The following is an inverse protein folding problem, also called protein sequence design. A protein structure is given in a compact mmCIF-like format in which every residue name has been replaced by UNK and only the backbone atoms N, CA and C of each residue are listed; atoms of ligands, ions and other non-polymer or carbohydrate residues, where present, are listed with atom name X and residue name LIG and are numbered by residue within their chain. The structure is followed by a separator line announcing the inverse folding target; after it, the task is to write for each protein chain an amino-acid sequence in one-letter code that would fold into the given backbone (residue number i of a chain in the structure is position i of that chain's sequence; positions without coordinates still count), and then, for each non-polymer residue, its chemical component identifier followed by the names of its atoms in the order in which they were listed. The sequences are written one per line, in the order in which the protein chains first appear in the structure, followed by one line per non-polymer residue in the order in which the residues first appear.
data_IF_131924764131
#
_entry.id   IF_131924764131
#
_cell.length_a   1.000
_cell.length_b   1.000
_cell.length_c   1.000
_cell.angle_alpha   90.00
_cell.angle_beta   90.00
_cell.angle_gamma   90.00
#
_symmetry.space_group_name_H-M   'P 1'
#
loop_
_entity.id
_entity.type
_entity.pdbx_description
1 polymer ?
#
# COMPACT_ATOMS: atom_id res chain seq x y z
N UNK A 1 21.22 8.78 17.65
CA UNK A 1 21.83 7.27 17.63
C UNK A 1 21.30 6.48 16.65
N UNK A 2 21.46 6.06 16.04
CA UNK A 2 20.77 4.83 15.02
C UNK A 2 20.20 3.88 15.68
N UNK A 3 18.94 3.77 14.99
CA UNK A 3 17.94 3.21 15.68
C UNK A 3 17.34 2.11 14.53
N UNK A 4 17.28 0.91 14.23
CA UNK A 4 17.59 -0.33 12.71
C UNK A 4 15.84 -0.75 13.38
N UNK A 5 15.44 -0.33 14.42
CA UNK A 5 13.78 -1.11 14.57
C UNK A 5 13.14 -0.01 14.04
N UNK A 6 13.45 1.20 13.22
CA UNK A 6 12.68 2.43 13.05
C UNK A 6 12.82 2.41 11.69
N UNK A 7 11.38 1.63 11.09
CA UNK A 7 11.57 2.14 9.58
C UNK A 7 10.92 3.36 9.12
N UNK A 8 11.20 3.74 7.86
CA UNK A 8 11.44 5.12 7.41
C UNK A 8 10.41 4.59 6.03
N UNK A 9 8.84 5.22 6.02
CA UNK A 9 8.16 4.93 4.70
C UNK A 9 7.83 6.31 4.57
N UNK A 10 8.09 5.98 2.58
CA UNK A 10 7.74 7.25 1.77
C UNK A 10 6.15 6.82 1.40
N UNK A 11 5.32 8.19 1.09
CA UNK A 11 4.18 8.05 0.66
C UNK A 11 3.73 9.17 -0.81
N UNK A 12 5.13 9.83 -0.96
CA UNK A 12 4.99 11.13 -1.62
C UNK A 12 4.77 10.99 -3.16
N UNK A 13 4.54 9.69 -3.51
CA UNK A 13 3.90 9.04 -5.11
C UNK A 13 2.25 9.04 -4.78
N UNK A 14 2.02 8.29 -3.68
CA UNK A 14 0.50 7.85 -3.61
C UNK A 14 -0.43 8.76 -3.32
N UNK A 15 0.67 9.61 -2.25
CA UNK A 15 -0.67 10.59 -2.10
C UNK A 15 -0.40 11.66 -2.34
N UNK A 16 1.03 12.34 -3.36
CA UNK A 16 0.83 13.14 -4.14
C UNK A 16 -0.12 12.96 -5.55
N UNK A 17 -0.73 11.52 -6.16
CA UNK A 17 -1.74 11.24 -6.18
C UNK A 17 -3.03 11.88 -6.38
N UNK A 18 -3.67 12.07 -5.36
CA UNK A 18 -4.73 12.49 -4.83
C UNK A 18 -4.70 14.00 -5.58
N UNK A 19 -3.71 14.68 -6.02
CA UNK A 19 -3.81 16.36 -6.98
C UNK A 19 -3.99 16.44 -7.91
N UNK A 20 -3.59 15.25 -8.65
CA UNK A 20 -3.18 15.01 -10.37
C UNK A 20 -3.89 13.75 -10.76
N UNK A 21 -4.99 12.84 -10.26
CA UNK A 21 -5.53 11.42 -10.54
C UNK A 21 -4.45 10.53 -10.68
N UNK A 22 -3.10 10.31 -9.86
CA UNK A 22 -2.17 9.42 -10.02
C UNK A 22 -1.63 9.58 -11.77
N UNK A 23 -1.53 10.17 -12.39
CA UNK A 23 -0.84 11.19 -13.54
C UNK A 23 0.53 11.61 -13.27
N UNK A 24 1.59 11.13 -12.90
CA UNK A 24 2.71 10.80 -13.06
C UNK A 24 3.50 10.52 -13.84
N UNK A 25 4.20 10.78 -14.59
CA UNK A 25 5.43 9.78 -15.41
C UNK A 25 6.10 8.96 -15.18
N UNK A 26 6.22 8.18 -15.81
CA UNK A 26 7.36 7.23 -14.99
C UNK A 26 8.43 7.93 -15.04
N UNK A 27 9.29 8.15 -15.45
CA UNK A 27 10.12 9.12 -15.62
C UNK A 27 10.78 9.78 -14.10
N UNK A 28 9.56 11.06 -13.48
CA UNK A 28 9.42 11.46 -12.30
C UNK A 28 9.54 10.23 -11.27
N UNK A 29 8.70 8.68 -11.73
CA UNK A 29 8.84 8.19 -10.44
C UNK A 29 10.03 7.56 -9.85
N UNK A 30 10.26 7.09 -10.85
CA UNK A 30 11.35 6.39 -11.11
C UNK A 30 12.86 7.34 -10.31
N UNK A 31 12.85 8.72 -10.68
CA UNK A 31 13.34 9.47 -10.02
C UNK A 31 13.49 9.65 -8.93
N UNK A 32 12.47 9.68 -8.30
CA UNK A 32 11.53 9.73 -7.07
C UNK A 32 11.82 8.63 -6.03
N UNK A 33 11.75 7.65 -6.88
CA UNK A 33 12.10 5.97 -6.09
C UNK A 33 13.36 5.82 -6.07
N UNK A 34 14.39 6.00 -6.93
CA UNK A 34 16.08 5.72 -6.80
C UNK A 34 16.49 6.74 -5.61
N UNK A 35 15.90 7.84 -5.77
CA UNK A 35 16.43 9.16 -4.84
C UNK A 35 15.58 8.93 -3.11
N UNK A 36 14.92 8.53 -3.43
CA UNK A 36 14.26 7.98 -1.86
C UNK A 36 15.64 6.60 -1.71
N UNK A 37 14.93 5.94 -2.46
CA UNK A 37 16.12 4.75 -2.45
C UNK A 37 18.05 5.05 -1.76
N UNK A 38 18.47 6.11 -2.41
CA UNK A 38 19.63 6.59 -2.42
C UNK A 38 19.37 7.28 -0.56
N UNK A 39 18.68 7.96 -0.30
CA UNK A 39 18.18 8.29 0.76
C UNK A 39 18.29 7.63 1.88
N UNK A 40 18.32 5.93 1.78
CA UNK A 40 18.16 4.97 3.15
C UNK A 40 16.75 4.94 3.67
N UNK A 41 15.53 5.26 2.62
CA UNK A 41 14.04 5.25 2.84
C UNK A 41 14.30 3.61 2.80
N UNK A 42 13.47 2.98 3.59
CA UNK A 42 12.98 1.29 3.90
C UNK A 42 12.08 1.10 2.52
N UNK A 43 10.75 1.75 2.87
CA UNK A 43 9.68 1.25 1.81
C UNK A 43 9.15 2.54 0.75
N UNK A 44 9.07 2.36 -0.16
CA UNK A 44 8.28 3.35 -1.17
C UNK A 44 6.87 3.35 -1.45
N UNK A 45 5.29 3.74 -1.90
CA UNK A 45 4.30 3.37 -1.64
C UNK A 45 4.20 4.42 -2.86
N UNK A 46 4.02 3.97 -3.59
CA UNK A 46 3.97 4.14 -5.35
C UNK A 46 2.30 4.19 -5.76
N UNK A 47 1.51 3.65 -4.81
CA UNK A 47 0.03 4.23 -5.22
C UNK A 47 -0.66 3.12 -4.83
N UNK A 48 -1.72 2.73 -5.64
CA UNK A 48 -3.10 1.92 -5.22
C UNK A 48 -2.65 0.65 -6.20
N UNK A 49 -3.59 -0.17 -5.89
CA UNK A 49 -3.96 -1.65 -6.57
C UNK A 49 -5.95 -1.82 -6.77
N UNK A 50 -5.69 -0.54 -7.52
CA UNK A 50 -7.45 -0.16 -7.40
C UNK A 50 -7.88 -1.09 -8.86
N UNK A 51 -9.11 -1.52 -8.24
CA UNK A 51 -10.18 -1.65 -9.47
C UNK A 51 -10.51 -1.07 -10.65
N UNK A 52 -10.10 -1.76 -12.01
CA UNK A 52 -10.53 -1.11 -12.75
C UNK A 52 -12.19 -0.71 -13.17
N UNK A 53 -13.20 -1.69 -12.61
CA UNK A 53 -14.48 -1.23 -13.04
C UNK A 53 -14.87 -0.33 -11.80
N UNK A 54 -14.16 0.04 -11.01
CA UNK A 54 -14.11 0.91 -10.14
C UNK A 54 -13.91 2.32 -10.36
N UNK A 55 -12.78 2.01 -10.81
CA UNK A 55 -12.07 4.12 -11.37
C UNK A 55 -11.42 3.58 -12.54
N UNK A 56 -11.67 4.50 -13.74
CA UNK A 56 -11.47 4.55 -15.15
C UNK A 56 -9.80 4.49 -15.36
N UNK A 57 -9.03 3.86 -15.90
CA UNK A 57 -8.14 3.98 -16.92
C UNK A 57 -7.80 5.46 -17.29
N UNK A 58 -9.07 5.68 -18.19
CA UNK A 58 -9.31 6.72 -19.16
C UNK A 58 -9.24 8.20 -18.32
N UNK A 59 -9.36 7.92 -16.67
CA UNK A 59 -9.45 9.24 -16.05
C UNK A 59 -8.37 9.02 -14.86
N UNK A 60 -8.01 7.95 -14.33
CA UNK A 60 -6.65 7.81 -13.62
C UNK A 60 -5.42 7.46 -14.24
N UNK A 61 -4.14 7.83 -13.88
CA UNK A 61 -2.90 7.18 -14.26
C UNK A 61 -2.59 6.03 -13.63
N UNK A 62 -1.65 5.65 -14.09
CA UNK A 62 -1.27 4.22 -14.10
C UNK A 62 -0.84 4.06 -12.42
N UNK A 63 -0.50 4.60 -11.23
CA UNK A 63 -0.56 4.72 -10.55
C UNK A 63 -1.13 4.54 -9.52
N UNK A 64 -2.46 4.42 -9.82
CA UNK A 64 -3.49 4.29 -8.73
C UNK A 64 -4.14 3.10 -9.64
N UNK A 65 -3.41 2.25 -10.38
CA UNK A 65 -3.50 0.66 -10.48
C UNK A 65 -1.77 -0.13 -10.15
N UNK A 66 -1.00 0.72 -10.14
CA UNK A 66 0.34 0.24 -9.75
C UNK A 66 0.45 -1.42 -10.28
N UNK A 67 0.47 -1.80 -11.64
CA UNK A 67 0.59 -3.32 -12.48
C UNK A 67 2.20 -3.33 -12.04
N UNK A 68 2.01 -4.52 -12.62
CA UNK A 68 3.56 -5.24 -11.62
C UNK A 68 4.72 -4.86 -13.31
N UNK A 69 4.42 -4.33 -14.03
CA UNK A 69 4.83 -4.18 -15.41
C UNK A 69 4.94 -2.59 -15.03
N UNK A 70 4.49 -1.65 -14.70
CA UNK A 70 4.69 -0.19 -14.73
C UNK A 70 5.81 -0.25 -13.29
N UNK A 71 5.48 -0.91 -12.47
CA UNK A 71 6.41 -1.15 -11.14
C UNK A 71 7.54 -1.47 -10.99
N UNK A 72 7.82 -2.54 -12.14
CA UNK A 72 9.35 -3.18 -12.27
C UNK A 72 9.90 -2.08 -13.54
N UNK A 73 9.52 -1.20 -14.05
CA UNK A 73 10.05 -0.04 -14.75
C UNK A 73 10.47 1.27 -14.09
N UNK A 74 10.30 0.92 -12.99
CA UNK A 74 10.81 2.49 -11.88
C UNK A 74 11.52 1.64 -10.72
N UNK A 75 11.07 0.01 -10.22
CA UNK A 75 11.65 0.35 -8.82
C UNK A 75 12.88 -1.02 -8.72
N UNK A 76 13.70 -0.84 -9.66
CA UNK A 76 14.11 -2.10 -9.92
C UNK A 76 16.07 -1.58 -9.42
N UNK A 77 16.46 -2.61 -8.77
CA UNK A 77 18.15 -2.59 -8.43
C UNK A 77 18.09 -1.22 -7.56
N UNK A 78 17.64 -1.68 -6.11
CA UNK A 78 17.49 -0.86 -5.38
C UNK A 78 17.19 -2.02 -3.99
N UNK A 79 17.66 -1.14 -2.85
CA UNK A 79 17.64 -1.86 -1.35
C UNK A 79 16.00 -1.66 -0.88
N UNK A 80 15.58 -0.36 -1.44
CA UNK A 80 14.24 0.16 -0.67
C UNK A 80 13.12 -0.64 -1.48
N UNK A 81 12.23 -1.27 -0.09
CA UNK A 81 11.04 -2.36 -0.49
C UNK A 81 9.87 -1.64 -1.77
N UNK A 82 9.21 -2.26 -2.14
CA UNK A 82 8.03 -1.33 -2.92
C UNK A 82 6.69 -2.11 -1.81
N UNK A 83 6.28 -0.99 -1.47
CA UNK A 83 4.68 -0.73 -1.07
C UNK A 83 3.83 -0.45 -2.24
N UNK A 84 2.36 -0.81 -1.64
CA UNK A 84 1.57 -0.69 -2.90
C UNK A 84 0.00 -0.08 -1.60
N UNK A 85 -1.00 0.31 -1.71
CA UNK A 85 -1.94 0.88 -0.77
C UNK A 85 -3.46 -0.10 -1.53
N UNK A 86 -4.06 -0.79 -0.88
CA UNK A 86 -5.24 -1.56 -0.91
C UNK A 86 -6.62 -0.74 -0.26
N UNK A 87 -7.80 -0.67 -1.15
CA UNK A 87 -9.04 -0.54 -0.16
C UNK A 87 -9.71 -1.51 -0.11
N UNK A 88 -10.08 -1.98 1.33
CA UNK A 88 -11.53 -3.06 0.91
C UNK A 88 -12.61 -2.32 0.31
N UNK A 89 -12.82 -3.27 -0.31
CA UNK A 89 -13.95 -3.37 -1.44
C UNK A 89 -13.72 -2.70 -2.62
N UNK A 90 -12.63 -2.11 -3.38
CA UNK A 90 -12.32 -0.82 -3.88
C UNK A 90 -11.23 -1.32 -5.15
N UNK A 91 -10.37 -2.86 -4.12
CA UNK A 91 -9.32 -3.06 -4.49
C UNK A 91 -9.53 -4.66 -5.62
N UNK A 92 -9.07 -5.02 -6.39
CA UNK A 92 -9.24 -6.03 -7.47
C UNK A 92 -8.13 -7.11 -7.26
N UNK A 93 -9.07 -8.40 -6.34
CA UNK A 93 -7.80 -9.22 -5.70
C UNK A 93 -7.51 -9.94 -6.92
N UNK A 94 -8.44 -10.24 -8.07
CA UNK A 94 -7.57 -11.26 -9.10
C UNK A 94 -6.74 -10.97 -9.83
N UNK A 95 -5.64 -9.43 -9.59
CA UNK A 95 -4.38 -8.65 -9.94
C UNK A 95 -3.31 -9.55 -9.35
N UNK A 96 -3.86 -10.03 -8.11
CA UNK A 96 -2.40 -10.40 -7.48
C UNK A 96 -2.01 -11.88 -7.44
N UNK A 97 -0.54 -11.59 -7.55
CA UNK A 97 0.40 -12.62 -7.95
C UNK A 97 1.20 -13.43 -6.43
N UNK A 98 1.50 -14.13 -6.16
CA UNK A 98 2.53 -14.87 -5.53
C UNK A 98 3.41 -13.74 -5.35
N UNK A 99 3.37 -13.33 -4.04
CA UNK A 99 5.14 -12.40 -3.31
C UNK A 99 5.87 -12.68 -3.73
N UNK A 100 6.28 -14.04 -4.24
CA UNK A 100 7.89 -14.70 -4.56
C UNK A 100 7.89 -14.18 -6.57
N UNK A 101 6.77 -14.26 -7.06
CA UNK A 101 6.64 -13.37 -8.22
C UNK A 101 6.24 -12.05 -8.71
N UNK A 102 5.94 -11.43 -7.45
CA UNK A 102 5.82 -10.02 -7.47
C UNK A 102 7.24 -8.92 -7.36
N UNK A 103 6.97 -7.51 -8.07
CA UNK A 103 8.18 -6.78 -6.94
C UNK A 103 7.47 -5.93 -5.75
N UNK A 104 6.55 -6.00 -5.60
CA UNK A 104 5.75 -5.32 -4.36
C UNK A 104 5.91 -6.45 -3.10
N UNK A 105 7.20 -5.74 -1.99
CA UNK A 105 7.51 -6.40 -0.67
C UNK A 105 5.89 -6.46 0.03
N UNK A 106 5.15 -5.15 0.37
CA UNK A 106 4.60 -4.79 0.93
C UNK A 106 3.16 -4.42 0.53
N UNK A 107 2.00 -4.91 1.29
CA UNK A 107 0.58 -4.17 1.10
C UNK A 107 -0.05 -3.75 1.88
N UNK A 108 -0.41 -2.51 2.00
CA UNK A 108 -0.77 -1.50 3.27
C UNK A 108 -2.56 -1.51 3.20
N UNK A 109 -3.50 -2.24 3.83
CA UNK A 109 -4.47 -2.43 3.52
C UNK A 109 -5.26 -1.26 4.48
N UNK A 110 -5.81 0.00 3.94
CA UNK A 110 -6.63 1.15 4.27
C UNK A 110 -7.58 1.01 4.52
N UNK A 111 -8.31 1.25 6.03
CA UNK A 111 -9.59 0.70 6.51
C UNK A 111 -10.48 1.74 7.35
N UNK A 112 -11.68 1.80 7.67
CA UNK A 112 -12.40 2.60 8.23
C UNK A 112 -12.63 1.43 9.49
N UNK A 113 -12.56 1.84 10.88
CA UNK A 113 -13.43 0.46 11.96
C UNK A 113 -14.42 0.70 11.59
N UNK A 114 -15.63 0.88 10.69
CA UNK A 114 -16.61 0.35 10.79
C UNK A 114 -16.45 -0.60 9.34
N UNK A 115 -15.26 -0.30 8.73
CA UNK A 115 -14.99 -1.95 7.57
C UNK A 115 -14.20 -2.97 7.84
N UNK A 116 -13.69 -2.97 9.49
CA UNK A 116 -12.30 -3.47 10.05
C UNK A 116 -12.72 -5.55 9.18
N UNK A 117 -13.99 -5.34 9.44
CA UNK A 117 -14.13 -6.98 8.78
C UNK A 117 -13.80 -7.21 7.33
N UNK A 118 -13.68 -6.48 6.38
CA UNK A 118 -13.03 -6.52 4.96
C UNK A 118 -11.90 -6.38 4.63
N UNK A 119 -11.61 -5.19 5.80
CA UNK A 119 -9.80 -5.29 6.43
C UNK A 119 -9.21 -6.45 6.17
N UNK A 120 -9.67 -6.87 7.55
CA UNK A 120 -9.47 -8.49 7.94
C UNK A 120 -9.11 -9.82 6.57
N UNK A 121 -10.22 -9.89 6.22
CA UNK A 121 -10.06 -10.40 4.99
C UNK A 121 -9.28 -10.26 3.88
N UNK A 122 -8.99 -8.57 3.24
CA UNK A 122 -7.90 -8.53 2.36
C UNK A 122 -5.96 -8.60 3.48
N UNK A 123 -6.43 -8.60 4.94
CA UNK A 123 -5.03 -9.24 4.95
C UNK A 123 -4.92 -10.46 5.19
N UNK A 124 -5.80 -11.49 5.41
CA UNK A 124 -5.72 -12.89 5.33
C UNK A 124 -5.55 -12.87 4.00
N UNK A 125 -6.18 -12.70 3.00
CA UNK A 125 -5.86 -13.07 1.38
C UNK A 125 -4.09 -12.31 1.30
N UNK A 126 -3.89 -11.19 1.23
CA UNK A 126 -2.53 -10.80 0.72
C UNK A 126 -1.39 -11.98 1.63
N UNK A 127 -1.43 -12.03 3.49
CA UNK A 127 -0.50 -12.62 3.61
C UNK A 127 -0.41 -14.21 3.22
N UNK A 128 -1.92 -15.01 2.66
CA UNK A 128 -1.66 -16.10 2.00
C UNK A 128 -1.16 -16.12 0.89
N UNK A 129 -0.62 -15.07 0.16
CA UNK A 129 -0.02 -14.74 -1.14
C UNK A 129 1.31 -14.64 -0.58
N UNK A 130 2.02 -14.61 0.56
CA UNK A 130 3.28 -13.88 1.19
C UNK A 130 4.31 -12.50 1.28
N UNK A 131 2.82 -11.39 1.22
CA UNK A 131 2.89 -10.13 1.13
C UNK A 131 3.69 -9.95 2.89
N UNK A 132 3.99 -9.04 3.09
CA UNK A 132 4.85 -7.85 4.77
C UNK A 132 3.09 -7.28 4.40
N UNK A 133 2.44 -7.15 5.21
CA UNK A 133 1.10 -6.90 5.60
C UNK A 133 1.23 -5.27 6.44
N UNK A 134 0.63 -4.71 6.15
CA UNK A 134 0.58 -3.27 7.34
C UNK A 134 -0.90 -2.69 7.12
N UNK A 135 -1.57 -3.03 8.15
CA UNK A 135 -2.95 -1.60 8.11
C UNK A 135 -3.12 -0.54 8.71
N UNK A 136 -4.19 -0.13 7.84
CA UNK A 136 -3.75 1.55 7.79
C UNK A 136 -5.41 1.99 8.23
N UNK A 137 -5.35 2.34 9.56
CA UNK A 137 -7.03 3.05 10.19
C UNK A 137 -6.63 4.26 10.23
N UNK A 138 -8.19 4.94 8.85
CA UNK A 138 -7.62 6.22 8.35
C UNK A 138 -9.00 6.59 9.74
N UNK A 139 -9.48 8.33 9.70
CA UNK A 139 -9.73 8.86 10.76
C UNK A 139 -10.54 8.54 12.05
N UNK A 140 -9.39 8.04 13.07
CA UNK A 140 -9.47 7.66 14.06
C UNK A 140 -9.94 8.73 14.97
N UNK A 141 -9.49 9.70 14.86
CA UNK A 141 -9.96 11.20 15.88
C UNK A 141 -11.51 11.67 15.68
N UNK A 142 -12.16 10.53 14.64
CA UNK A 142 -14.05 10.68 14.39
C UNK A 142 -14.23 9.56 15.31
N UNK A 143 -14.08 8.54 15.60
CA UNK A 143 -14.34 7.10 16.82
C UNK A 143 -14.61 7.44 17.30
N UNK A 144 -15.50 7.02 18.51
CA UNK A 144 -15.54 6.33 19.62
C UNK A 144 -14.55 5.75 20.27
N UNK A 145 -14.42 6.03 21.61
CA UNK A 145 -12.88 4.62 22.11
C UNK A 145 -13.22 3.42 21.86
N UNK A 146 -14.71 2.99 22.57
CA UNK A 146 -14.78 1.48 22.71
C UNK A 146 -15.00 1.16 21.20
N UNK A 147 -15.26 1.76 19.58
CA UNK A 147 -15.57 1.13 18.78
C UNK A 147 -14.31 0.78 18.28
N UNK A 148 -12.88 1.56 18.20
CA UNK A 148 -11.70 1.32 18.19
C UNK A 148 -11.32 0.35 18.65
N UNK A 149 -10.84 0.41 20.44
CA UNK A 149 -10.31 -0.38 21.12
C UNK A 149 -11.26 -2.39 20.32
N UNK A 150 -12.47 -2.31 19.97
CA UNK A 150 -13.03 -3.41 19.21
C UNK A 150 -12.51 -3.69 18.26
N UNK A 151 -12.23 -2.54 17.79
CA UNK A 151 -11.01 -3.13 15.77
C UNK A 151 -10.56 -3.12 15.99
N UNK A 152 -9.60 -2.89 17.10
CA UNK A 152 -8.10 -3.68 17.96
C UNK A 152 -7.87 -4.94 18.02
N UNK A 153 -8.58 -5.12 18.69
CA UNK A 153 -8.86 -6.62 19.61
C UNK A 153 -9.20 -7.66 18.13
N UNK A 154 -10.09 -7.29 17.22
CA UNK A 154 -10.45 -7.91 16.36
C UNK A 154 -8.77 -7.95 15.32
N UNK A 155 -8.53 -6.94 15.06
CA UNK A 155 -7.18 -6.85 14.33
C UNK A 155 -5.88 -7.91 15.05
N UNK A 156 -5.82 -7.91 16.67
CA UNK A 156 -4.40 -8.29 17.10
C UNK A 156 -4.94 -9.73 17.20
N UNK A 157 -5.90 -10.72 15.99
CA UNK A 157 -5.92 -12.04 16.33
C UNK A 157 -5.52 -12.54 14.91
N UNK A 158 -5.08 -11.47 13.94
CA UNK A 158 -4.60 -11.53 12.74
C UNK A 158 -3.09 -11.40 12.35
N UNK A 159 -2.81 -12.38 11.41
CA UNK A 159 -0.77 -12.10 11.33
C UNK A 159 -0.55 -10.49 9.92
N UNK A 160 -0.59 -9.54 10.81
CA UNK A 160 0.33 -8.92 9.97
C UNK A 160 1.46 -8.51 10.71
N UNK A 161 2.27 -7.48 9.95
CA UNK A 161 3.59 -7.31 10.34
C UNK A 161 3.55 -5.74 11.13
N UNK A 162 2.74 -4.57 10.56
CA UNK A 162 2.33 -3.44 11.41
C UNK A 162 0.68 -2.78 11.20
N UNK A 163 0.70 -1.65 12.08
CA UNK A 163 -0.90 -1.07 12.62
C UNK A 163 -0.06 0.53 12.16
#
# INVERSE_FOLDING_TARGET
MYRPEIKVFDCTIRDGGLMNDWQFDKALVKDVFHGLAASGVDYVELGYRADKKVFSPEQFGPWRFCEEADLREVAYECDSKVSIMCDGGRTDMDQFIPASDSIIDMVRVATYVADIEKAIEMVRFVRGLGYEVCVNIMAISHVLEPDLDQALDKLASEDFDTI
#
